data_IF_039507860220
#
_entry.id   IF_039507860220
#
_cell.length_a   1.000
_cell.length_b   1.000
_cell.length_c   1.000
_cell.angle_alpha   90.00
_cell.angle_beta   90.00
_cell.angle_gamma   90.00
#
_symmetry.space_group_name_H-M   'P 1'
#
loop_
_entity.id
_entity.type
_entity.pdbx_description
1 polymer ?
#
# COMPACT_ATOMS: atom_id res chain seq x y z
N UNK A 1 -10.82 -17.08 15.11
CA UNK A 1 -9.66 -17.08 14.47
C UNK A 1 -8.74 -15.36 14.97
N UNK A 2 -7.16 -15.51 15.07
CA UNK A 2 -6.76 -14.62 15.16
C UNK A 2 -6.55 -13.72 13.97
N UNK A 3 -6.63 -12.50 14.26
CA UNK A 3 -6.88 -11.27 12.66
C UNK A 3 -5.26 -11.41 12.87
N UNK A 4 -4.57 -11.46 11.26
CA UNK A 4 -3.57 -11.15 11.03
C UNK A 4 -3.10 -9.77 11.29
N UNK A 5 -1.91 -9.31 11.20
CA UNK A 5 -1.40 -8.50 11.47
C UNK A 5 -0.11 -7.90 10.76
N UNK A 6 -0.24 -6.79 9.71
CA UNK A 6 0.52 -6.49 8.84
C UNK A 6 1.14 -5.55 8.96
N UNK A 7 2.53 -5.19 8.70
CA UNK A 7 3.56 -4.17 8.40
C UNK A 7 3.45 -3.50 7.06
N UNK A 8 2.87 -2.55 7.03
CA UNK A 8 2.46 -1.82 5.37
C UNK A 8 2.89 -1.08 5.24
N UNK A 9 3.97 -0.31 4.27
CA UNK A 9 4.35 0.99 3.92
C UNK A 9 3.59 1.57 2.71
N UNK A 10 3.60 2.60 3.12
CA UNK A 10 2.93 3.98 2.08
C UNK A 10 3.59 5.08 2.06
N UNK A 11 2.94 6.15 1.58
CA UNK A 11 3.45 7.50 0.75
C UNK A 11 2.53 8.42 1.48
N UNK A 12 3.09 9.16 2.32
CA UNK A 12 1.61 9.98 2.78
C UNK A 12 1.53 11.06 2.09
N UNK A 13 1.66 11.34 1.22
CA UNK A 13 1.56 12.50 0.00
C UNK A 13 0.57 11.35 -0.45
N UNK A 14 0.31 10.30 -0.81
CA UNK A 14 -1.35 9.17 -0.94
C UNK A 14 -2.61 9.06 0.01
N UNK A 15 -2.05 9.97 1.08
CA UNK A 15 -3.01 10.34 1.92
C UNK A 15 -3.83 11.96 1.77
N UNK A 16 -5.69 11.62 1.91
CA UNK A 16 -6.53 13.26 1.42
C UNK A 16 -6.32 13.89 3.15
N UNK A 17 -6.20 12.92 4.03
CA UNK A 17 -6.12 12.65 5.70
C UNK A 17 -5.16 12.28 6.45
N UNK A 18 -4.01 13.19 6.44
CA UNK A 18 -2.60 12.46 6.98
C UNK A 18 -3.13 11.93 8.95
N UNK A 19 -4.20 12.52 9.40
CA UNK A 19 -4.28 12.19 10.70
C UNK A 19 -4.76 10.91 10.59
N UNK A 20 -5.45 10.07 9.99
CA UNK A 20 -5.74 8.72 9.74
C UNK A 20 -4.48 7.76 10.41
N UNK A 21 -3.27 8.17 10.25
CA UNK A 21 -2.33 7.46 10.85
C UNK A 21 -2.36 7.42 12.07
N UNK A 22 -2.55 8.87 12.58
CA UNK A 22 -2.84 8.98 14.20
C UNK A 22 -3.60 7.77 15.24
N UNK A 23 -4.34 6.87 14.31
CA UNK A 23 -4.86 6.11 14.49
C UNK A 23 -4.40 4.82 14.99
N UNK A 24 -3.05 5.13 14.43
CA UNK A 24 -2.48 3.52 14.53
C UNK A 24 -0.85 3.51 14.73
N UNK A 25 -0.40 2.90 15.55
CA UNK A 25 1.14 2.55 15.59
C UNK A 25 2.20 3.01 14.07
N UNK A 26 3.00 4.09 13.90
CA UNK A 26 3.74 3.98 12.57
C UNK A 26 4.86 4.80 13.00
N UNK A 27 5.60 4.70 12.03
CA UNK A 27 7.03 5.46 11.86
C UNK A 27 7.06 6.04 10.55
N UNK A 28 7.82 7.40 10.26
CA UNK A 28 8.55 7.92 9.30
C UNK A 28 9.52 7.19 8.86
N UNK A 29 9.58 6.03 8.27
CA UNK A 29 11.54 5.49 7.35
C UNK A 29 11.85 6.54 6.33
N UNK A 30 11.45 7.18 5.80
CA UNK A 30 12.37 8.20 4.93
C UNK A 30 11.39 9.22 4.43
N UNK A 31 11.93 10.39 4.83
CA UNK A 31 11.88 11.55 3.97
C UNK A 31 11.99 11.61 2.39
N UNK A 32 11.08 11.81 1.54
CA UNK A 32 10.98 11.94 0.12
C UNK A 32 11.70 13.53 0.06
N UNK A 33 12.07 13.75 -1.26
CA UNK A 33 12.56 15.25 -1.98
C UNK A 33 11.79 15.82 -2.55
N UNK A 34 10.89 14.76 -3.09
CA UNK A 34 9.58 14.99 -4.07
C UNK A 34 8.52 15.46 -3.18
N UNK A 35 7.79 16.70 -3.05
CA UNK A 35 6.59 17.16 -2.55
C UNK A 35 5.39 16.71 -2.41
N UNK A 36 5.37 15.83 -3.94
CA UNK A 36 4.00 15.65 -4.79
C UNK A 36 4.30 13.44 -3.77
N UNK A 37 5.42 12.93 -3.59
CA UNK A 37 4.82 11.85 -2.75
C UNK A 37 4.68 11.59 -1.27
N UNK A 38 5.91 12.77 -0.52
CA UNK A 38 5.45 12.95 0.87
C UNK A 38 6.86 11.90 1.43
N UNK A 39 6.38 11.38 2.99
CA UNK A 39 7.47 10.91 3.60
C UNK A 39 7.13 8.81 3.36
N UNK A 40 7.76 8.38 3.47
CA UNK A 40 7.66 6.81 3.30
C UNK A 40 7.10 6.44 4.64
N UNK A 41 6.03 5.89 4.92
CA UNK A 41 5.54 5.82 6.54
C UNK A 41 5.64 4.25 6.69
N UNK A 42 5.96 3.80 7.70
CA UNK A 42 5.43 2.55 8.32
C UNK A 42 4.48 2.44 9.40
N UNK A 43 3.39 1.45 9.02
CA UNK A 43 2.23 1.00 10.07
C UNK A 43 2.10 0.18 10.37
N UNK A 44 1.54 -0.51 11.24
CA UNK A 44 0.95 -1.51 11.50
C UNK A 44 -0.36 -1.56 11.72
N UNK A 45 -0.70 -2.45 10.68
CA UNK A 45 -2.34 -2.82 10.84
C UNK A 45 -3.09 -3.95 10.74
N UNK A 46 -3.66 -4.36 11.32
CA UNK A 46 -5.27 -5.67 10.45
C UNK A 46 -5.99 -5.25 9.00
N UNK A 47 -6.88 -6.21 8.86
CA UNK A 47 -7.23 -5.83 7.39
C UNK A 47 -8.42 -4.79 7.42
N UNK A 48 -8.66 -4.70 8.74
CA UNK A 48 -10.00 -4.36 8.74
C UNK A 48 -9.79 -2.63 9.31
N UNK A 49 -8.49 -2.05 9.89
CA UNK A 49 -7.92 -1.12 9.71
C UNK A 49 -7.02 -0.31 8.64
N UNK A 50 -6.48 -1.20 7.44
CA UNK A 50 -6.08 -1.14 6.67
C UNK A 50 -7.41 -0.62 5.54
N UNK A 51 -8.49 -0.95 5.13
CA UNK A 51 -9.96 -0.25 4.94
C UNK A 51 -10.06 1.12 5.57
N UNK A 52 -9.38 1.41 6.47
CA UNK A 52 -10.09 2.86 6.86
C UNK A 52 -8.61 3.98 6.24
N UNK A 53 -7.34 3.31 6.17
CA UNK A 53 -6.38 3.46 5.45
C UNK A 53 -6.73 4.31 3.81
N UNK A 54 -7.48 2.63 3.04
CA UNK A 54 -7.65 2.99 1.74
C UNK A 54 -9.03 3.92 1.89
N UNK A 55 -9.36 4.75 2.23
CA UNK A 55 -10.68 5.32 2.49
C UNK A 55 -10.23 6.89 2.72
N UNK A 56 -8.72 6.76 3.39
CA UNK A 56 -7.91 8.04 3.51
C UNK A 56 -7.01 8.12 2.36
N UNK A 57 -6.92 7.26 1.54
CA UNK A 57 -6.22 7.73 -0.03
C UNK A 57 -6.61 8.30 -0.70
N UNK A 58 -6.27 9.11 -1.39
CA UNK A 58 -6.61 10.18 -2.61
C UNK A 58 -6.88 9.07 -3.27
N UNK A 59 -8.43 9.93 -4.30
CA UNK A 59 -9.29 9.27 -5.14
C UNK A 59 -8.13 9.10 -6.76
N UNK A 60 -7.68 7.98 -6.75
CA UNK A 60 -6.95 7.92 -8.49
C UNK A 60 -7.59 8.84 -9.08
N UNK A 61 -6.17 9.05 -9.48
CA UNK A 61 -6.15 10.39 -10.92
C UNK A 61 -6.93 11.81 -9.89
N UNK A 62 -6.62 12.40 -9.05
CA UNK A 62 -7.40 13.47 -8.02
C UNK A 62 -5.99 13.72 -7.57
N UNK A 63 -4.98 13.50 -7.28
CA UNK A 63 -3.57 14.00 -6.05
C UNK A 63 -2.71 12.86 -6.91
N UNK A 64 -1.38 12.91 -5.93
CA UNK A 64 -0.14 12.52 -6.06
C UNK A 64 -0.09 11.21 -6.08
N UNK A 65 0.62 10.34 -6.99
CA UNK A 65 0.90 9.02 -6.93
C UNK A 65 1.98 8.61 -6.01
N UNK A 66 2.00 7.58 -5.49
CA UNK A 66 1.16 6.18 -5.56
C UNK A 66 0.50 5.79 -4.31
N UNK A 67 -1.09 5.43 -5.36
CA UNK A 67 -1.98 4.88 -4.41
C UNK A 67 -2.20 3.93 -3.90
N UNK A 68 -1.66 3.33 -3.21
CA UNK A 68 -1.11 1.98 -3.02
C UNK A 68 -0.44 1.81 -1.41
N UNK A 69 -0.52 0.79 -0.64
CA UNK A 69 0.36 0.50 0.69
C UNK A 69 0.43 -1.12 0.09
N UNK A 70 1.98 -1.43 0.36
CA UNK A 70 2.70 -2.86 0.51
C UNK A 70 2.69 -3.21 1.82
N UNK A 71 2.95 -4.12 1.99
CA UNK A 71 3.91 -4.43 3.37
C UNK A 71 3.46 -6.31 3.49
N UNK A 72 4.16 -6.70 4.07
CA UNK A 72 4.04 -7.68 4.76
C UNK A 72 2.97 -8.48 6.76
N UNK A 73 2.78 -9.77 6.02
CA UNK A 73 2.30 -10.32 7.43
C UNK A 73 3.39 -10.26 8.38
N UNK A 74 3.05 -10.32 9.86
CA UNK A 74 3.69 -10.27 10.61
C UNK A 74 3.96 -11.85 11.29
N UNK A 75 3.18 -12.81 10.79
CA UNK A 75 3.06 -13.74 11.73
C UNK A 75 2.83 -15.21 10.13
N UNK A 76 3.34 -14.83 8.67
CA UNK A 76 3.00 -15.42 7.95
C UNK A 76 3.98 -15.18 6.58
N UNK A 77 4.28 -15.89 5.81
CA UNK A 77 4.91 -15.56 4.73
C UNK A 77 4.37 -14.90 3.49
N UNK A 78 3.69 -14.10 3.79
CA UNK A 78 3.01 -13.25 2.69
C UNK A 78 2.46 -12.13 2.82
N UNK A 79 2.76 -11.52 1.17
CA UNK A 79 2.91 -9.75 1.33
C UNK A 79 1.76 -9.41 1.11
N UNK A 80 1.26 -8.42 1.18
CA UNK A 80 -0.09 -7.86 1.26
C UNK A 80 0.09 -6.65 0.33
N UNK A 81 -0.55 -6.15 -0.62
CA UNK A 81 -1.08 -4.83 -1.54
C UNK A 81 -2.36 -4.49 -1.54
N UNK A 82 -2.59 -3.14 -1.15
CA UNK A 82 -3.87 -2.77 -1.33
C UNK A 82 -3.65 -0.98 -2.01
N UNK A 83 -4.75 -0.92 -2.52
CA UNK A 83 -4.99 0.08 -3.24
C UNK A 83 -5.97 0.90 -2.51
N UNK A 84 -6.11 2.46 -3.10
CA UNK A 84 -7.33 3.59 -2.93
C UNK A 84 -8.44 3.02 -3.24
N UNK A 85 -9.25 3.44 -2.09
CA UNK A 85 -10.60 2.95 -2.20
C UNK A 85 -11.61 2.95 -3.51
N UNK A 86 -11.15 3.97 -4.12
CA UNK A 86 -11.68 4.64 -5.84
C UNK A 86 -10.80 4.68 -6.47
N UNK A 87 -10.37 2.65 -6.70
CA UNK A 87 -9.43 2.57 -7.70
C UNK A 87 -10.52 2.33 -8.87
N UNK A 88 -11.57 2.01 -8.52
CA UNK A 88 -12.45 1.41 -9.97
C UNK A 88 -13.25 0.16 -9.12
N UNK A 89 -12.48 -0.10 -8.31
CA UNK A 89 -12.98 -1.57 -7.21
C UNK A 89 -12.92 -1.77 -6.53
N UNK A 90 -13.41 -0.49 -5.70
CA UNK A 90 -13.49 -0.31 -4.37
C UNK A 90 -12.21 -0.97 -3.32
N UNK A 91 -11.14 -0.26 -3.78
CA UNK A 91 -9.83 -1.03 -2.96
C UNK A 91 -9.44 -1.79 -3.09
N UNK A 92 -8.73 -2.90 -3.84
CA UNK A 92 -8.75 -3.74 -4.32
C UNK A 92 -7.39 -4.54 -3.38
N UNK A 93 -7.68 -5.38 -2.76
CA UNK A 93 -6.51 -5.69 -1.79
C UNK A 93 -5.58 -7.40 -2.09
N UNK A 94 -4.75 -7.39 -2.63
CA UNK A 94 -4.12 -8.71 -2.68
C UNK A 94 -3.40 -9.29 -1.52
N UNK A 95 -3.14 -10.48 -0.95
CA UNK A 95 -2.57 -11.28 -0.42
C UNK A 95 -2.13 -12.66 -1.06
N UNK A 96 -0.77 -12.90 -0.83
CA UNK A 96 0.20 -13.94 -1.94
C UNK A 96 0.91 -14.10 -1.04
N UNK A 97 1.74 -15.15 -1.10
CA UNK A 97 2.87 -15.74 -0.63
C UNK A 97 4.43 -15.23 -1.35
N UNK A 98 5.29 -15.16 -0.74
CA UNK A 98 6.47 -14.41 -0.87
C UNK A 98 6.98 -15.19 -2.19
N UNK A 99 6.81 -16.46 -2.41
CA UNK A 99 7.55 -16.92 -3.63
C UNK A 99 5.92 -16.85 -4.79
N UNK A 100 4.98 -16.85 -4.72
CA UNK A 100 4.02 -16.72 -5.92
C UNK A 100 4.66 -15.50 -6.67
N UNK A 101 5.56 -15.44 -7.74
CA UNK A 101 5.67 -14.52 -8.69
C UNK A 101 4.62 -14.25 -9.55
N UNK A 102 3.63 -15.13 -9.98
CA UNK A 102 2.23 -15.00 -10.85
C UNK A 102 1.65 -14.29 -10.12
N UNK A 103 1.42 -14.45 -8.92
CA UNK A 103 0.47 -13.30 -8.02
C UNK A 103 0.90 -12.01 -7.84
N UNK A 104 2.39 -12.01 -7.52
CA UNK A 104 3.23 -10.47 -7.90
C UNK A 104 3.21 -9.88 -9.05
N UNK A 105 3.30 -10.84 -10.10
CA UNK A 105 2.81 -10.00 -11.56
C UNK A 105 1.58 -9.66 -11.81
N UNK A 106 0.38 -10.31 -11.60
CA UNK A 106 -0.96 -9.17 -11.72
C UNK A 106 -0.95 -8.51 -10.63
N UNK A 107 -0.06 -8.62 -9.53
CA UNK A 107 -0.42 -7.30 -8.62
C UNK A 107 0.02 -5.85 -9.50
N UNK A 108 1.34 -6.42 -10.10
CA UNK A 108 1.88 -5.18 -11.06
C UNK A 108 1.46 -4.74 -12.17
N UNK A 109 0.84 -5.97 -13.06
CA UNK A 109 0.01 -5.05 -14.36
C UNK A 109 -1.39 -4.42 -13.51
N UNK A 110 -2.25 -5.02 -12.33
CA UNK A 110 -3.19 -4.01 -12.02
C UNK A 110 -2.79 -3.06 -11.42
N UNK A 111 -1.83 -2.63 -10.76
CA UNK A 111 -1.17 -1.16 -10.59
C UNK A 111 -0.82 -0.42 -11.32
N UNK A 112 -0.29 -1.22 -12.84
CA UNK A 112 0.02 -0.40 -14.03
C UNK A 112 -0.86 -0.01 -14.92
N UNK A 113 -2.14 -0.80 -15.08
CA UNK A 113 -3.19 -0.60 -15.41
C UNK A 113 -4.22 0.45 -14.49
N UNK A 114 -3.55 1.02 -13.45
CA UNK A 114 -4.04 2.43 -12.45
C UNK A 114 -3.22 3.73 -12.92
N UNK A 115 -2.22 3.38 -13.50
CA UNK A 115 -1.15 4.56 -13.92
C UNK A 115 -0.19 3.97 -13.00
N UNK A 116 -0.09 3.15 -12.07
CA UNK A 116 1.20 3.13 -11.40
C UNK A 116 2.28 2.83 -11.43
N UNK A 117 3.44 3.87 -11.37
CA UNK A 117 4.99 3.24 -12.29
C UNK A 117 5.36 1.74 -11.50
N UNK A 118 6.02 1.03 -12.33
CA UNK A 118 6.42 -0.15 -11.60
C UNK A 118 7.50 -0.19 -10.75
N UNK A 119 8.28 0.85 -11.09
CA UNK A 119 9.48 1.47 -9.82
C UNK A 119 9.23 1.54 -8.69
N UNK A 120 8.11 2.23 -8.26
CA UNK A 120 7.16 2.10 -7.07
C UNK A 120 6.62 1.29 -6.77
N UNK A 121 6.48 -0.28 -7.48
CA UNK A 121 6.03 -0.96 -7.12
C UNK A 121 7.01 -2.42 -6.64
N UNK A 122 8.08 -1.89 -7.15
CA UNK A 122 8.86 -3.62 -6.90
C UNK A 122 9.32 -2.94 -5.22
N UNK A 123 7.78 -3.78 -4.50
CA UNK A 123 8.25 -3.95 -3.03
C UNK A 123 8.61 -5.21 -2.58
N UNK A 124 8.64 -5.83 -3.43
CA UNK A 124 9.44 -7.27 -3.24
C UNK A 124 10.79 -7.03 -3.35
N UNK A 125 11.56 -6.39 -4.43
CA UNK A 125 12.90 -6.36 -5.10
C UNK A 125 13.07 -7.46 -5.46
N UNK A 126 12.23 -7.93 -6.49
CA UNK A 126 12.56 -9.02 -7.46
C UNK A 126 12.55 -8.54 -8.47
N UNK A 127 13.70 -8.79 -9.48
CA UNK A 127 13.56 -8.66 -11.25
C UNK A 127 12.13 -9.28 -11.21
N UNK A 128 11.69 -8.86 -12.19
CA UNK A 128 10.41 -8.95 -12.49
C UNK A 128 10.32 -8.95 -14.23
#
# INVERSE_FOLDING_TARGET
>A
MLQSWYKIILYSGSLTDQKVLNLYPHKVKRQLKNPNWGNVVEVYVNQDQLKDIQKAMVKHYTGPEPWYASGQNLNADEAICAFGADDGENGKVFIFHFDDMDAYRRVLKYGESKGIPRKVMDFLGKDV
#
